data_IF_188334087846
#
_entry.id   IF_188334087846
#
_cell.length_a   1.000
_cell.length_b   1.000
_cell.length_c   1.000
_cell.angle_alpha   90.00
_cell.angle_beta   90.00
_cell.angle_gamma   90.00
#
_symmetry.space_group_name_H-M   'P 1'
#
loop_
_entity.id
_entity.type
_entity.pdbx_description
1 polymer ?
#
# COMPACT_ATOMS: atom_id res chain seq x y z
N UNK A 1 -42.75 36.26 -6.00
CA UNK A 1 -41.39 36.10 -6.65
C UNK A 1 -40.53 36.48 -5.65
N UNK A 2 -40.14 35.32 -5.22
CA UNK A 2 -38.76 35.36 -4.69
C UNK A 2 -38.54 33.87 -4.54
N UNK A 3 -37.71 33.31 -5.54
CA UNK A 3 -36.88 32.13 -5.35
C UNK A 3 -35.44 32.06 -5.04
N UNK A 4 -34.74 32.09 -3.82
CA UNK A 4 -33.34 31.98 -3.23
C UNK A 4 -32.89 30.85 -4.28
N UNK A 5 -31.63 31.02 -4.79
CA UNK A 5 -31.35 29.88 -5.59
C UNK A 5 -30.66 29.71 -4.11
N UNK A 6 -30.81 27.92 -4.23
CA UNK A 6 -30.20 27.03 -3.45
C UNK A 6 -28.62 27.68 -3.64
N UNK A 7 -27.76 27.81 -2.55
CA UNK A 7 -26.48 27.56 -2.71
C UNK A 7 -25.76 26.44 -2.44
N UNK A 8 -25.47 26.29 -4.07
CA UNK A 8 -24.60 24.68 -4.34
C UNK A 8 -23.30 24.85 -3.17
N UNK A 9 -23.12 24.58 -2.25
CA UNK A 9 -22.41 24.32 -1.15
C UNK A 9 -21.50 23.43 -2.15
N UNK A 10 -20.31 23.83 -2.63
CA UNK A 10 -19.36 23.36 -3.48
C UNK A 10 -18.43 22.90 -2.10
N UNK A 11 -19.47 21.83 -1.26
CA UNK A 11 -18.46 21.03 0.21
C UNK A 11 -17.21 20.00 -0.65
N UNK A 12 -16.27 20.32 -1.11
CA UNK A 12 -14.92 19.92 -1.36
C UNK A 12 -15.46 18.05 -0.99
N UNK A 13 -15.02 17.81 -2.17
CA UNK A 13 -15.34 15.62 -2.04
C UNK A 13 -14.64 15.44 -1.17
N UNK A 14 -14.40 15.71 -0.16
CA UNK A 14 -13.25 14.94 1.37
C UNK A 14 -14.07 13.19 0.88
N UNK A 15 -12.68 12.41 0.68
CA UNK A 15 -12.76 10.67 0.73
C UNK A 15 -13.82 10.45 1.94
N UNK A 16 -13.88 9.67 1.61
CA UNK A 16 -15.12 8.66 2.95
C UNK A 16 -13.57 8.07 3.31
N UNK A 17 -13.85 7.78 4.80
CA UNK A 17 -13.23 7.42 5.47
C UNK A 17 -12.91 5.75 4.88
N UNK A 18 -14.07 4.86 4.47
CA UNK A 18 -13.78 3.61 3.66
C UNK A 18 -12.76 3.95 2.31
N UNK A 19 -12.81 5.04 1.78
CA UNK A 19 -12.29 5.06 0.52
C UNK A 19 -10.76 5.54 0.92
N UNK A 20 -10.52 6.28 2.04
CA UNK A 20 -9.22 6.12 2.50
C UNK A 20 -8.48 4.88 2.80
N UNK A 21 -9.16 3.64 3.43
CA UNK A 21 -8.46 2.70 3.53
C UNK A 21 -8.35 1.94 2.40
N UNK A 22 -9.53 1.77 1.65
CA UNK A 22 -9.27 1.29 0.37
C UNK A 22 -7.87 1.52 -1.14
N UNK A 23 -8.23 2.88 -0.99
CA UNK A 23 -6.60 3.20 -1.40
C UNK A 23 -5.11 3.08 -0.29
N UNK A 24 -5.23 3.21 0.69
CA UNK A 24 -4.13 2.54 1.63
C UNK A 24 -3.79 0.80 1.27
N UNK A 25 -4.56 0.40 1.05
CA UNK A 25 -4.41 -0.77 0.89
C UNK A 25 -4.07 -1.13 -0.55
N UNK A 26 -4.28 -0.83 -1.24
CA UNK A 26 -4.22 -0.94 -3.09
C UNK A 26 -2.61 -0.14 -2.90
N UNK A 27 -2.08 1.06 -3.13
CA UNK A 27 -1.21 1.45 -2.62
C UNK A 27 0.09 0.32 -1.99
N UNK A 28 -0.23 0.04 -0.90
CA UNK A 28 0.36 -1.18 -0.08
C UNK A 28 0.54 -2.53 -0.81
N UNK A 29 -0.27 -2.75 -1.83
CA UNK A 29 -0.31 -3.98 -2.65
C UNK A 29 0.34 -3.61 -4.12
N UNK A 30 0.19 -2.57 -4.25
CA UNK A 30 1.55 -2.13 -5.41
C UNK A 30 2.90 -2.11 -4.95
N UNK A 31 3.35 -1.55 -3.94
CA UNK A 31 4.60 -1.66 -3.57
C UNK A 31 4.85 -2.65 -2.82
N UNK A 32 3.82 -3.87 -2.45
CA UNK A 32 4.41 -5.03 -1.87
C UNK A 32 4.64 -5.70 -3.48
N UNK A 33 3.90 -5.54 -4.32
CA UNK A 33 4.26 -6.19 -5.93
C UNK A 33 5.50 -5.77 -6.44
N UNK A 34 6.10 -5.04 -6.01
CA UNK A 34 7.53 -4.40 -6.77
C UNK A 34 8.78 -5.34 -6.38
N UNK A 35 10.05 -4.47 -6.69
CA UNK A 35 11.30 -5.21 -5.89
C UNK A 35 11.22 -4.46 -4.78
N UNK A 36 11.61 -5.64 -3.55
CA UNK A 36 11.65 -5.21 -2.06
C UNK A 36 12.48 -3.77 -1.72
N UNK A 37 13.18 -3.75 -2.61
CA UNK A 37 14.61 -2.37 -2.55
C UNK A 37 14.22 -1.34 -2.62
N UNK A 38 13.80 -1.46 -4.28
CA UNK A 38 13.17 -0.30 -4.69
C UNK A 38 11.82 0.32 -3.79
N UNK A 39 11.06 -0.62 -4.16
CA UNK A 39 9.29 0.15 -2.94
C UNK A 39 9.90 0.54 -2.18
N UNK A 40 11.01 0.06 -0.99
CA UNK A 40 10.99 0.30 0.30
C UNK A 40 12.07 1.68 0.24
N UNK A 41 12.81 1.95 -0.44
CA UNK A 41 13.63 2.68 -0.79
C UNK A 41 12.68 4.56 -1.72
N UNK A 42 11.97 4.27 -2.54
CA UNK A 42 10.81 5.07 -2.48
C UNK A 42 10.11 5.84 -1.85
N UNK A 43 9.54 4.54 -1.26
CA UNK A 43 8.29 5.17 0.60
C UNK A 43 9.55 6.24 1.20
N UNK A 44 10.83 5.60 1.71
CA UNK A 44 11.63 6.49 2.26
C UNK A 44 12.27 8.11 1.41
N UNK A 45 11.87 7.84 0.76
CA UNK A 45 11.83 9.52 -0.27
C UNK A 45 10.68 9.83 -0.28
N UNK A 46 9.68 9.37 -0.14
CA UNK A 46 8.53 10.00 -0.29
C UNK A 46 7.90 10.65 0.80
N UNK A 47 8.53 9.76 2.41
CA UNK A 47 8.72 10.41 3.80
C UNK A 47 9.20 10.96 3.96
N UNK A 48 10.53 11.59 3.70
CA UNK A 48 11.77 13.05 3.41
C UNK A 48 10.97 14.09 3.15
N UNK A 49 10.35 13.72 1.90
CA UNK A 49 10.18 14.63 1.31
C UNK A 49 8.39 15.43 1.92
N UNK A 50 8.03 14.22 2.41
CA UNK A 50 6.62 15.37 3.34
C UNK A 50 6.74 15.41 4.34
N UNK A 51 8.09 15.15 5.17
CA UNK A 51 8.67 15.56 6.47
C UNK A 51 9.15 17.15 6.12
N UNK A 52 10.09 17.47 4.72
CA UNK A 52 11.03 18.23 4.55
C UNK A 52 9.74 19.36 4.26
N UNK A 53 8.25 19.14 3.83
CA UNK A 53 7.51 20.08 3.63
C UNK A 53 6.07 20.40 5.09
N UNK A 54 6.56 19.66 5.82
CA UNK A 54 5.89 19.82 7.33
C UNK A 54 4.53 19.22 6.91
N UNK A 55 4.14 18.02 6.01
CA UNK A 55 3.22 17.43 5.71
C UNK A 55 3.05 15.91 6.51
N UNK A 56 3.00 16.52 7.93
CA UNK A 56 3.39 15.08 8.88
C UNK A 56 1.86 13.86 8.39
N UNK A 57 0.55 14.26 8.02
CA UNK A 57 -0.22 13.27 7.69
C UNK A 57 0.31 12.54 6.45
N UNK A 58 1.24 13.03 5.85
CA UNK A 58 1.79 11.87 4.46
C UNK A 58 2.83 11.55 4.44
N UNK A 59 3.77 11.71 6.04
CA UNK A 59 4.76 11.41 6.24
C UNK A 59 4.04 10.30 6.76
N UNK A 60 3.18 9.97 7.72
CA UNK A 60 2.41 9.11 8.08
C UNK A 60 1.67 8.09 7.71
N UNK A 61 1.30 8.64 6.33
CA UNK A 61 0.57 8.15 5.27
C UNK A 61 2.08 6.87 4.69
N UNK A 62 2.57 7.25 4.30
CA UNK A 62 4.17 6.59 3.74
C UNK A 62 4.72 5.35 4.95
N UNK A 63 4.88 5.73 5.97
CA UNK A 63 5.18 5.17 6.48
C UNK A 63 4.20 3.92 7.01
N UNK A 64 3.04 3.72 6.92
CA UNK A 64 2.42 2.88 6.75
C UNK A 64 2.02 2.32 6.11
N UNK A 65 2.37 2.58 4.71
CA UNK A 65 2.58 1.87 3.60
C UNK A 65 3.33 1.32 3.24
N UNK A 66 4.76 1.61 3.77
CA UNK A 66 5.98 0.87 3.95
C UNK A 66 5.80 -0.11 4.54
N UNK A 67 5.26 0.14 6.00
CA UNK A 67 5.01 -1.50 7.03
C UNK A 67 4.01 -2.64 6.31
N UNK A 68 3.13 -1.76 5.61
CA UNK A 68 1.99 -2.67 5.66
C UNK A 68 2.50 -3.57 3.95
N UNK A 69 3.39 -2.99 3.67
CA UNK A 69 4.01 -3.38 2.12
C UNK A 69 4.73 -5.06 2.51
N UNK A 70 5.79 -4.37 3.37
CA UNK A 70 6.67 -5.53 3.97
C UNK A 70 5.96 -6.59 4.39
N UNK A 71 4.63 -6.34 5.15
CA UNK A 71 3.81 -7.24 5.89
C UNK A 71 3.63 -8.26 4.89
N UNK A 72 3.28 -7.87 4.04
CA UNK A 72 2.25 -8.60 2.55
C UNK A 72 3.11 -9.60 1.67
N UNK A 73 4.28 -8.97 1.65
CA UNK A 73 5.54 -9.71 1.54
C UNK A 73 6.20 -10.88 2.28
N UNK A 74 5.97 -10.46 3.52
CA UNK A 74 6.29 -11.52 4.48
C UNK A 74 5.00 -13.06 4.42
N UNK A 75 4.14 -12.06 4.25
CA UNK A 75 2.81 -13.19 4.18
C UNK A 75 3.19 -14.06 2.91
N UNK A 76 3.54 -13.61 1.67
CA UNK A 76 3.62 -14.39 0.28
C UNK A 76 4.95 -14.96 1.20
N UNK A 77 5.57 -14.55 1.31
CA UNK A 77 7.28 -15.84 1.65
C UNK A 77 6.94 -17.02 2.85
N UNK A 78 5.87 -16.41 3.22
CA UNK A 78 5.75 -17.89 4.31
C UNK A 78 4.74 -18.47 4.09
N UNK A 79 3.54 -18.12 2.95
CA UNK A 79 3.38 -19.38 1.99
C UNK A 79 3.69 -20.30 1.48
N UNK A 80 5.26 -19.11 0.49
CA UNK A 80 5.76 -20.23 -0.41
C UNK A 80 6.59 -21.50 0.71
N UNK A 81 7.22 -21.08 1.64
CA UNK A 81 7.80 -21.88 3.08
C UNK A 81 6.99 -23.11 3.11
N UNK A 82 5.46 -23.04 3.06
CA UNK A 82 5.04 -24.75 2.88
C UNK A 82 4.44 -25.15 1.94
N UNK A 83 5.13 -24.67 0.91
CA UNK A 83 5.21 -25.89 -0.21
C UNK A 83 6.18 -26.45 0.13
N UNK A 84 6.91 -27.38 0.53
CA UNK A 84 7.67 -28.39 0.88
C UNK A 84 7.95 -29.31 -0.74
N UNK A 85 8.77 -28.95 -1.55
CA UNK A 85 8.92 -29.98 -2.96
C UNK A 85 8.07 -30.99 -2.77
N UNK A 86 7.44 -30.70 -4.41
CA UNK A 86 6.83 -31.88 -5.47
C UNK A 86 8.02 -32.30 -5.87
N UNK A 87 9.32 -32.63 -5.91
CA UNK A 87 10.35 -33.29 -6.41
C UNK A 87 11.48 -33.96 -5.75
N UNK A 88 10.68 -35.22 -5.57
CA UNK A 88 11.67 -36.35 -5.24
C UNK A 88 10.27 -37.89 -5.39
N UNK A 89 10.63 -38.55 -6.21
CA UNK A 89 11.99 -39.14 -6.70
C UNK A 89 11.66 -39.79 -8.21
N UNK A 90 12.05 -39.74 -9.40
CA UNK A 90 11.60 -40.60 -10.47
C UNK A 90 13.15 -40.63 -11.19
N UNK A 91 13.57 -41.51 -10.51
CA UNK A 91 15.36 -41.75 -11.06
C UNK A 91 16.02 -42.93 -10.41
N UNK A 92 16.18 -43.90 -11.17
CA UNK A 92 16.73 -44.91 -10.66
C UNK A 92 15.63 -46.11 -10.48
N UNK A 93 15.40 -47.36 -10.65
CA UNK A 93 16.21 -48.47 -12.11
C UNK A 93 16.63 -48.91 -11.30
N UNK A 94 16.39 -50.32 -10.68
CA UNK A 94 17.20 -51.58 -10.97
C UNK A 94 15.89 -52.47 -10.40
#
# INVERSE_FOLDING_TARGET
MTGSPARTDFTSLSLTAQEQRDRFEEVSVEFASGDAEASDAMLDLLTGDAIKEWRMQDATFWQRVKFRSRMLRAIDLGEQRKTPGAAEKKAGGR
#
